data_IF_244449062819
#
_entry.id   IF_244449062819
#
_cell.length_a   1.000
_cell.length_b   1.000
_cell.length_c   1.000
_cell.angle_alpha   90.00
_cell.angle_beta   90.00
_cell.angle_gamma   90.00
#
_symmetry.space_group_name_H-M   'P 1'
#
loop_
_entity.id
_entity.type
_entity.pdbx_description
1 polymer ?
#
# COMPACT_ATOMS: atom_id res chain seq x y z
N UNK A 1 13.98 0.75 -1.21
CA UNK A 1 15.41 -0.17 -0.92
C UNK A 1 15.68 0.34 0.76
N UNK A 2 16.03 -0.67 1.08
CA UNK A 2 16.77 -0.66 2.83
C UNK A 2 15.89 0.09 3.58
N UNK A 3 14.30 -0.35 3.73
CA UNK A 3 13.07 0.53 4.19
C UNK A 3 13.27 0.07 5.82
N UNK A 4 13.51 1.49 6.72
CA UNK A 4 13.27 0.95 8.01
C UNK A 4 11.65 0.68 8.45
N UNK A 5 11.59 0.25 9.37
CA UNK A 5 10.15 0.10 9.91
C UNK A 5 9.48 0.93 9.78
N UNK A 6 9.42 2.12 10.76
CA UNK A 6 8.86 3.42 10.30
C UNK A 6 8.67 3.52 8.90
N UNK A 7 9.15 3.20 8.31
CA UNK A 7 8.65 3.62 6.38
C UNK A 7 8.06 2.28 5.89
N UNK A 8 8.51 1.50 6.92
CA UNK A 8 7.61 0.06 6.25
C UNK A 8 5.47 0.18 6.92
N UNK A 9 5.99 0.58 7.94
CA UNK A 9 4.54 0.64 8.62
C UNK A 9 3.80 2.10 7.70
N UNK A 10 4.32 2.91 7.68
CA UNK A 10 4.17 4.59 7.01
C UNK A 10 3.46 3.57 5.76
N UNK A 11 4.13 3.10 5.25
CA UNK A 11 3.36 2.86 3.97
C UNK A 11 2.63 1.80 3.62
N UNK A 12 2.13 1.13 5.02
CA UNK A 12 1.09 -0.02 5.26
C UNK A 12 -0.37 0.91 5.71
N UNK A 13 0.08 2.16 5.82
CA UNK A 13 -1.35 3.03 6.35
C UNK A 13 -1.01 3.76 4.97
N UNK A 14 -0.58 4.06 3.92
CA UNK A 14 -0.37 4.61 3.07
C UNK A 14 -1.32 3.76 1.69
N UNK A 15 -0.52 3.00 1.90
CA UNK A 15 -1.64 1.99 0.80
C UNK A 15 -2.94 1.38 1.50
N UNK A 16 -3.52 1.34 2.91
CA UNK A 16 -4.98 1.60 3.24
C UNK A 16 -5.62 2.51 3.01
N UNK A 17 -5.09 3.94 3.34
CA UNK A 17 -5.80 4.93 3.09
C UNK A 17 -6.37 5.79 1.46
N UNK A 18 -5.11 4.89 0.57
CA UNK A 18 -5.24 5.24 -0.65
C UNK A 18 -6.49 4.26 -1.14
N UNK A 19 -5.72 2.71 -0.58
CA UNK A 19 -7.55 1.55 -1.11
C UNK A 19 -8.51 2.45 -0.86
N UNK A 20 -8.90 3.23 0.74
CA UNK A 20 -10.03 3.90 1.20
C UNK A 20 -10.82 4.88 -0.29
N UNK A 21 -9.36 5.33 -0.70
CA UNK A 21 -10.24 6.58 -1.86
C UNK A 21 -10.58 5.84 -2.96
N UNK A 22 -9.74 4.95 -3.50
CA UNK A 22 -9.93 4.42 -5.14
C UNK A 22 -11.18 3.58 -4.63
N UNK A 23 -11.84 3.09 -3.14
CA UNK A 23 -13.03 1.83 -3.34
C UNK A 23 -14.30 3.37 -2.92
N UNK A 24 -14.09 4.60 -2.35
CA UNK A 24 -15.04 5.00 -1.75
C UNK A 24 -15.31 6.14 -2.65
N UNK A 25 -14.75 6.84 -4.11
CA UNK A 25 -14.60 7.64 -4.58
C UNK A 25 -15.51 6.89 -6.48
N UNK A 26 -16.74 6.57 -5.88
CA UNK A 26 -18.00 6.17 -6.66
C UNK A 26 -18.92 7.13 -6.37
N UNK A 27 -19.78 6.31 -7.56
CA UNK A 27 -20.93 7.42 -8.11
C UNK A 27 -21.85 7.31 -6.65
N UNK A 28 -22.75 8.51 -6.49
CA UNK A 28 -23.49 8.94 -5.19
C UNK A 28 -22.58 9.12 -3.66
N UNK A 29 -21.41 9.15 -3.31
CA UNK A 29 -20.22 9.63 -2.95
C UNK A 29 -20.05 11.00 -2.53
N UNK A 30 -20.01 11.84 -1.19
CA UNK A 30 -19.93 13.00 -0.75
C UNK A 30 -18.37 13.16 -0.86
N UNK A 31 -17.43 13.63 -1.60
CA UNK A 31 -15.92 13.65 -1.98
C UNK A 31 -14.99 13.73 -0.53
N UNK A 32 -15.88 14.92 -0.06
CA UNK A 32 -15.38 15.16 1.73
C UNK A 32 -15.45 14.45 2.72
N UNK A 33 -16.21 13.49 2.62
CA UNK A 33 -16.59 12.17 3.43
C UNK A 33 -15.41 10.86 3.24
N UNK A 34 -15.08 10.68 2.47
CA UNK A 34 -14.35 9.90 1.58
C UNK A 34 -12.55 10.34 1.62
N UNK A 35 -12.48 11.63 1.72
CA UNK A 35 -11.19 12.25 2.09
C UNK A 35 -10.87 12.10 3.68
N UNK A 36 -11.79 12.84 4.43
CA UNK A 36 -12.44 12.22 5.45
C UNK A 36 -11.61 10.85 6.34
N UNK A 37 -11.99 10.09 5.49
CA UNK A 37 -11.95 8.52 6.73
C UNK A 37 -10.52 8.04 6.11
N UNK A 38 -9.78 8.34 4.72
CA UNK A 38 -8.62 8.32 4.16
C UNK A 38 -7.55 9.53 5.06
N UNK A 39 -7.98 10.33 5.53
CA UNK A 39 -6.99 11.20 6.48
C UNK A 39 -7.01 10.71 7.82
N UNK A 40 -7.82 10.32 8.02
CA UNK A 40 -8.41 9.60 9.42
C UNK A 40 -7.12 8.20 9.71
N UNK A 41 -7.14 7.52 8.62
CA UNK A 41 -6.21 6.26 8.51
C UNK A 41 -4.92 6.52 8.81
N UNK A 42 -4.24 7.90 7.80
CA UNK A 42 -3.22 8.40 7.37
C UNK A 42 -2.46 9.00 8.79
N UNK A 43 -3.52 9.82 10.31
CA UNK A 43 -3.31 10.36 11.20
C UNK A 43 -2.82 9.39 12.28
N UNK A 44 -3.83 8.07 12.66
CA UNK A 44 -3.52 7.55 13.12
C UNK A 44 -2.30 6.33 12.64
N UNK A 45 -2.05 6.07 11.39
CA UNK A 45 -0.96 5.18 11.00
C UNK A 45 0.24 5.73 10.71
N UNK A 46 -0.05 7.21 11.04
CA UNK A 46 1.82 8.01 10.77
C UNK A 46 1.60 8.81 11.11
N UNK A 47 1.85 8.89 12.70
CA UNK A 47 1.64 9.88 13.84
C UNK A 47 2.36 11.08 13.77
N UNK A 48 2.32 12.56 13.73
CA UNK A 48 3.07 13.42 13.56
C UNK A 48 3.88 13.94 12.02
N UNK A 49 2.95 12.86 11.25
CA UNK A 49 3.27 13.63 9.80
C UNK A 49 2.41 14.88 9.14
N UNK A 50 2.77 15.12 8.39
CA UNK A 50 2.15 16.47 7.72
C UNK A 50 0.89 15.65 6.44
N UNK A 51 0.02 15.70 6.47
CA UNK A 51 -0.81 14.77 5.44
C UNK A 51 -1.17 16.12 5.13
N UNK A 52 -0.54 16.32 3.33
CA UNK A 52 -1.64 17.21 2.27
C UNK A 52 -2.99 17.08 2.46
N UNK A 53 -3.72 18.75 2.63
CA UNK A 53 -5.06 18.83 2.79
C UNK A 53 -5.92 18.66 1.04
N UNK A 54 -5.34 18.66 0.20
CA UNK A 54 -5.51 17.75 -1.40
C UNK A 54 -4.89 16.76 -1.33
N UNK A 55 -6.28 15.66 -1.66
CA UNK A 55 -5.11 14.58 -1.83
C UNK A 55 -5.88 13.72 -3.21
N UNK A 56 -5.36 15.28 -4.08
CA UNK A 56 -5.66 14.78 -5.82
C UNK A 56 -7.24 15.80 -6.17
N UNK A 57 -7.01 15.33 -7.38
CA UNK A 57 -8.75 15.97 -7.94
C UNK A 57 -9.03 15.33 -9.10
N UNK A 58 -10.07 16.34 -9.69
CA UNK A 58 -10.67 15.93 -10.72
C UNK A 58 -9.71 16.00 -11.69
N UNK A 59 -9.94 15.14 -12.73
CA UNK A 59 -8.83 15.55 -14.19
C UNK A 59 -9.73 14.89 -15.56
N UNK A 60 -9.35 15.51 -16.73
CA UNK A 60 -10.02 15.63 -17.96
C UNK A 60 -9.01 16.37 -19.17
N UNK A 61 -9.24 17.62 -19.60
CA UNK A 61 -8.49 17.82 -20.56
C UNK A 61 -7.86 18.89 -19.73
N UNK A 62 -8.33 18.92 -18.46
CA UNK A 62 -7.62 20.07 -17.62
C UNK A 62 -7.09 18.95 -16.76
N UNK A 63 -5.87 19.78 -16.49
CA UNK A 63 -5.27 18.43 -15.53
C UNK A 63 -5.07 18.49 -14.00
N UNK A 64 -6.29 19.64 -13.34
CA UNK A 64 -6.70 19.50 -12.42
C UNK A 64 -8.15 20.59 -12.20
N UNK A 65 -9.66 19.82 -12.39
CA UNK A 65 -10.32 20.46 -11.96
C UNK A 65 -11.07 20.98 -10.96
N UNK A 66 -10.51 22.21 -10.34
CA UNK A 66 -10.90 23.01 -9.15
C UNK A 66 -12.31 22.47 -8.35
N UNK A 67 -13.41 21.90 -9.01
CA UNK A 67 -14.60 22.23 -8.35
C UNK A 67 -14.25 20.70 -7.88
N UNK A 68 -13.97 19.49 -8.61
CA UNK A 68 -13.56 18.10 -7.75
C UNK A 68 -12.08 18.08 -7.24
N UNK A 69 -11.85 19.19 -6.47
CA UNK A 69 -10.30 18.82 -5.76
C UNK A 69 -11.11 17.74 -4.36
N UNK A 70 -9.84 16.79 -4.26
CA UNK A 70 -10.04 15.94 -3.27
C UNK A 70 -9.39 16.44 -2.04
N UNK A 71 -10.85 17.25 -0.99
CA UNK A 71 -10.71 17.54 0.29
C UNK A 71 -11.58 17.76 0.99
N UNK A 72 -11.74 17.97 2.49
CA UNK A 72 -12.45 17.36 3.44
C UNK A 72 -13.38 18.33 3.47
N UNK A 73 -13.33 19.40 2.76
CA UNK A 73 -14.43 20.36 3.00
C UNK A 73 -15.52 20.21 1.82
N UNK A 74 -14.66 19.78 0.83
CA UNK A 74 -15.71 19.23 -0.37
C UNK A 74 -16.95 18.72 -0.50
N UNK A 75 -17.98 19.23 -0.24
CA UNK A 75 -19.21 18.27 -0.65
C UNK A 75 -20.22 17.83 -1.77
N UNK A 76 -19.21 18.65 -2.91
CA UNK A 76 -19.68 17.68 -4.72
C UNK A 76 -20.20 16.29 -4.17
N UNK A 77 -21.25 15.57 -4.77
CA UNK A 77 -21.33 14.45 -4.86
C UNK A 77 -20.98 13.79 -6.28
N UNK A 78 -20.14 12.51 -5.95
CA UNK A 78 -19.21 11.97 -7.12
C UNK A 78 -20.42 11.19 -8.12
N UNK A 79 -20.08 11.38 -9.26
CA UNK A 79 -21.09 10.86 -10.41
C UNK A 79 -20.27 9.89 -11.61
N UNK A 80 -20.95 9.07 -12.21
CA UNK A 80 -20.92 8.22 -13.01
C UNK A 80 -19.92 9.18 -14.61
N UNK A 81 -19.18 8.33 -14.84
CA UNK A 81 -18.04 9.50 -15.47
C UNK A 81 -17.11 10.34 -15.32
N UNK A 82 -16.93 10.71 -14.05
CA UNK A 82 -16.01 11.76 -13.34
C UNK A 82 -14.74 10.61 -13.59
N UNK A 83 -13.68 11.59 -13.78
CA UNK A 83 -12.60 10.79 -13.70
C UNK A 83 -11.67 12.03 -12.42
N UNK A 84 -10.70 11.05 -11.58
CA UNK A 84 -9.89 11.77 -10.62
C UNK A 84 -8.38 11.34 -10.67
N UNK A 85 -7.70 12.04 -10.26
CA UNK A 85 -6.15 11.82 -10.12
C UNK A 85 -5.70 11.43 -8.72
N UNK A 86 -6.09 11.10 -8.10
CA UNK A 86 -5.81 10.13 -6.89
C UNK A 86 -4.37 10.33 -6.29
N UNK A 87 -4.28 11.07 -5.07
CA UNK A 87 -2.66 11.17 -4.48
C UNK A 87 -2.82 11.07 -3.19
N UNK A 88 -2.42 10.53 -2.54
CA UNK A 88 -1.89 10.00 -1.26
C UNK A 88 -0.68 10.36 -0.83
N UNK A 89 -0.56 10.97 0.22
CA UNK A 89 0.82 11.52 0.79
C UNK A 89 1.10 11.71 1.92
N UNK A 90 1.96 11.28 2.71
CA UNK A 90 2.74 11.85 3.91
C UNK A 90 4.05 12.83 4.05
N UNK A 91 4.10 13.76 4.47
CA UNK A 91 5.27 14.50 3.88
C UNK A 91 5.66 14.87 5.94
N UNK A 92 7.06 14.98 5.42
CA UNK A 92 7.81 15.13 6.98
C UNK A 92 7.47 14.28 7.67
N UNK A 93 7.28 12.88 7.82
CA UNK A 93 7.08 11.86 8.93
C UNK A 93 7.78 11.37 9.25
N UNK A 94 8.30 11.41 11.03
CA UNK A 94 9.44 11.16 11.62
C UNK A 94 9.53 9.48 11.56
N UNK A 95 10.93 9.57 11.32
CA UNK A 95 11.71 8.26 11.38
C UNK A 95 12.23 7.50 12.61
N UNK A 96 11.05 6.82 13.50
CA UNK A 96 11.51 6.77 14.44
C UNK A 96 12.88 5.60 15.18
N UNK A 97 12.88 4.93 14.06
CA UNK A 97 14.30 4.26 13.51
C UNK A 97 15.58 5.11 13.03
N UNK A 98 15.42 6.08 13.16
CA UNK A 98 16.81 7.15 12.99
C UNK A 98 17.44 6.68 14.20
N UNK A 99 19.20 6.42 13.40
CA UNK A 99 20.50 6.58 14.24
C UNK A 99 21.29 7.62 13.96
N UNK A 100 21.72 8.53 14.63
CA UNK A 100 22.82 9.27 14.10
C UNK A 100 23.60 8.97 13.72
N UNK A 101 24.76 9.25 12.56
CA UNK A 101 25.72 9.12 11.91
C UNK A 101 25.41 7.40 11.03
N UNK A 102 24.20 7.04 10.85
CA UNK A 102 23.60 6.12 10.14
C UNK A 102 24.10 6.97 8.65
N UNK A 103 23.94 5.84 7.42
CA UNK A 103 23.73 5.75 6.24
C UNK A 103 22.79 5.34 6.22
N UNK A 104 22.31 5.77 4.83
CA UNK A 104 21.15 5.52 4.20
C UNK A 104 19.83 5.89 4.66
N UNK A 105 18.39 4.95 4.77
CA UNK A 105 17.40 5.13 5.30
C UNK A 105 17.19 5.89 7.05
N UNK A 106 18.26 4.83 7.25
CA UNK A 106 17.96 4.68 9.07
C UNK A 106 18.98 6.20 9.34
N UNK A 107 20.09 6.96 8.54
CA UNK A 107 20.06 8.24 8.78
C UNK A 107 19.73 9.36 8.65
N UNK A 108 17.99 9.31 8.48
CA UNK A 108 17.17 10.50 7.67
C UNK A 108 16.30 10.32 9.29
N UNK A 109 16.16 11.82 9.32
CA UNK A 109 15.14 11.87 10.77
C UNK A 109 13.74 11.68 10.18
N UNK A 110 13.47 12.67 9.14
CA UNK A 110 12.07 12.53 8.06
C UNK A 110 12.40 11.85 6.86
N UNK A 111 10.82 11.43 6.46
CA UNK A 111 10.57 10.67 5.12
C UNK A 111 9.34 11.39 4.85
N UNK A 112 9.25 10.86 3.36
CA UNK A 112 8.08 11.38 2.32
C UNK A 112 7.52 10.01 1.58
N UNK A 113 6.36 9.95 1.92
CA UNK A 113 5.85 8.91 0.72
C UNK A 113 4.81 9.13 -0.14
N UNK A 114 4.54 8.74 -1.35
CA UNK A 114 3.29 9.02 -2.18
C UNK A 114 3.09 8.20 -3.20
N UNK A 115 1.65 7.59 -3.16
CA UNK A 115 0.94 7.08 -3.72
C UNK A 115 -0.20 7.72 -4.84
N UNK A 116 0.22 7.50 -5.99
CA UNK A 116 -0.57 7.76 -7.09
C UNK A 116 -1.44 7.22 -8.04
N UNK A 117 -2.57 7.17 -8.27
CA UNK A 117 -3.72 6.38 -9.35
C UNK A 117 -4.76 7.62 -9.98
N UNK A 118 -4.74 7.28 -11.29
CA UNK A 118 -5.86 7.57 -12.23
C UNK A 118 -7.35 6.29 -12.28
N UNK A 119 -8.35 6.97 -11.56
CA UNK A 119 -9.68 6.46 -12.01
C UNK A 119 -10.85 7.02 -12.86
N UNK A 120 -11.64 5.92 -13.23
CA UNK A 120 -12.87 6.44 -13.79
C UNK A 120 -13.74 6.23 -12.64
N UNK A 121 -14.85 6.62 -12.96
CA UNK A 121 -15.92 6.47 -11.69
C UNK A 121 -17.32 5.60 -12.61
N UNK A 122 -17.40 4.70 -12.26
CA UNK A 122 -18.54 3.90 -13.17
C UNK A 122 -19.67 3.59 -12.81
N UNK A 123 -21.11 3.66 -13.27
CA UNK A 123 -22.16 3.44 -12.99
C UNK A 123 -22.32 2.90 -11.75
N UNK A 124 -23.42 3.16 -10.66
CA UNK A 124 -23.13 2.80 -9.42
C UNK A 124 -23.96 1.06 -9.58
N UNK A 125 -24.79 0.99 -10.75
CA UNK A 125 -24.79 -0.45 -10.90
C UNK A 125 -23.81 -1.31 -11.38
N UNK A 126 -22.65 -1.53 -11.69
CA UNK A 126 -21.40 -1.31 -12.26
C UNK A 126 -20.74 -2.60 -10.93
N UNK A 127 -20.84 -3.63 -11.17
CA UNK A 127 -19.75 -4.31 -10.30
C UNK A 127 -18.55 -4.44 -9.86
N UNK A 128 -17.89 -3.28 -10.83
CA UNK A 128 -16.40 -2.47 -10.22
C UNK A 128 -16.96 -0.93 -10.11
N UNK A 129 -17.02 -0.44 -8.98
CA UNK A 129 -17.94 1.00 -9.35
C UNK A 129 -17.03 2.10 -9.47
N UNK A 130 -15.67 1.73 -9.40
CA UNK A 130 -14.41 2.28 -9.76
C UNK A 130 -13.46 1.98 -10.57
N UNK A 131 -12.96 2.31 -12.25
CA UNK A 131 -11.64 1.49 -13.02
C UNK A 131 -10.52 2.24 -12.55
N UNK A 132 -9.49 1.62 -11.93
CA UNK A 132 -8.67 1.98 -11.91
C UNK A 132 -7.34 1.63 -13.18
N UNK A 133 -6.99 3.07 -13.91
CA UNK A 133 -6.68 3.43 -15.19
C UNK A 133 -4.63 2.42 -14.72
N UNK A 134 -4.40 2.83 -13.87
CA UNK A 134 -2.73 2.92 -13.73
C UNK A 134 -2.56 1.80 -13.02
N UNK A 135 -3.36 0.53 -12.46
CA UNK A 135 -3.34 -0.51 -11.98
C UNK A 135 -2.23 -1.61 -12.50
N UNK A 136 -1.41 -0.87 -13.34
CA UNK A 136 -0.33 -2.17 -14.06
C UNK A 136 0.73 -2.35 -13.59
N UNK A 137 0.90 -1.33 -12.27
CA UNK A 137 2.11 -1.00 -11.49
C UNK A 137 1.49 -1.93 -9.87
N UNK A 138 2.49 -2.72 -9.34
CA UNK A 138 2.82 -3.23 -8.28
C UNK A 138 2.46 -2.42 -6.84
N UNK A 139 1.78 -2.43 -5.70
CA UNK A 139 1.34 -1.68 -4.74
C UNK A 139 1.51 -2.43 -3.68
N UNK A 140 2.08 -3.62 -3.68
CA UNK A 140 2.51 -4.83 -2.90
C UNK A 140 3.69 -4.40 -2.17
N UNK A 141 4.24 -4.20 -0.93
CA UNK A 141 5.12 -4.13 -0.28
C UNK A 141 6.26 -4.92 -0.56
N UNK A 142 5.81 -6.47 -0.83
CA UNK A 142 7.05 -7.28 -1.24
C UNK A 142 7.38 -6.74 -2.67
N UNK A 143 7.06 -6.12 -3.62
CA UNK A 143 7.03 -6.26 -4.87
C UNK A 143 7.80 -4.82 -5.10
N UNK A 144 7.93 -4.03 -3.89
CA UNK A 144 8.13 -2.14 -3.88
C UNK A 144 9.60 -2.07 -3.17
N UNK A 145 9.24 -2.99 -2.68
CA UNK A 145 10.78 -3.06 -1.66
C UNK A 145 11.97 -3.86 -1.94
N UNK A 146 12.67 -2.90 -1.97
CA UNK A 146 14.09 -3.78 -2.59
C UNK A 146 15.41 -3.89 -1.03
N UNK A 147 15.82 -4.97 -0.79
CA UNK A 147 16.82 -4.76 -0.42
C UNK A 147 18.48 -5.16 -0.95
N UNK A 148 19.43 -4.06 -1.11
CA UNK A 148 20.94 -4.23 -1.71
C UNK A 148 21.40 -4.33 -0.84
N UNK A 149 22.27 -5.51 -1.04
CA UNK A 149 23.35 -5.42 0.15
C UNK A 149 24.69 -4.52 0.07
N UNK A 150 24.56 -4.11 1.03
CA UNK A 150 25.64 -2.59 1.66
C UNK A 150 27.26 -3.21 0.76
N UNK A 151 28.25 -2.85 -0.05
CA UNK A 151 28.74 -3.23 -0.59
C UNK A 151 30.28 -2.82 0.12
N UNK A 152 29.89 -2.28 1.79
CA UNK A 152 31.12 -2.77 2.35
C UNK A 152 30.11 -3.03 3.38
N UNK A 153 30.42 -4.48 4.17
CA UNK A 153 29.58 -5.05 4.93
C UNK A 153 29.51 -4.34 6.73
N UNK A 154 28.17 -5.15 6.90
CA UNK A 154 27.96 -4.48 8.49
C UNK A 154 27.04 -6.01 8.33
N UNK A 155 27.73 -7.15 8.55
CA UNK A 155 27.41 -8.20 9.64
C UNK A 155 26.79 -8.10 10.58
N UNK A 156 25.38 -8.87 10.53
CA UNK A 156 23.86 -8.77 11.84
C UNK A 156 22.52 -8.55 11.38
N UNK A 157 21.66 -8.74 10.55
CA UNK A 157 20.46 -9.02 11.61
C UNK A 157 19.87 -10.19 10.19
N UNK A 158 20.18 -11.45 10.14
CA UNK A 158 19.46 -12.81 9.55
C UNK A 158 18.75 -13.39 11.21
N UNK A 159 17.86 -13.24 11.35
CA UNK A 159 17.35 -14.13 12.20
C UNK A 159 15.44 -13.23 12.29
N UNK A 160 15.53 -13.90 11.01
CA UNK A 160 13.75 -14.17 11.21
C UNK A 160 13.12 -15.11 9.75
N UNK A 161 13.73 -16.37 10.10
CA UNK A 161 13.78 -17.77 9.14
C UNK A 161 11.88 -18.00 9.18
N UNK A 162 11.65 -17.74 8.26
CA UNK A 162 9.98 -18.14 7.59
C UNK A 162 10.91 -20.09 7.40
N UNK A 163 10.50 -20.82 8.30
CA UNK A 163 9.93 -21.95 8.33
C UNK A 163 9.00 -22.56 7.19
N UNK A 164 9.05 -23.06 5.87
CA UNK A 164 8.62 -23.40 5.54
C UNK A 164 8.00 -24.85 5.30
N UNK A 165 7.38 -25.34 6.11
CA UNK A 165 6.39 -26.70 6.29
C UNK A 165 6.04 -27.50 5.23
N UNK A 166 7.56 -27.94 3.86
CA UNK A 166 7.46 -29.09 3.44
C UNK A 166 7.20 -30.05 4.01
N UNK A 167 5.81 -30.30 4.28
CA UNK A 167 5.64 -31.98 5.19
C UNK A 167 5.16 -32.93 3.24
N UNK A 168 6.55 -33.89 2.63
CA UNK A 168 6.42 -34.26 1.47
C UNK A 168 7.40 -35.55 1.73
N UNK A 169 7.12 -36.84 3.17
CA UNK A 169 7.37 -37.72 3.28
C UNK A 169 7.22 -38.78 2.88
N UNK A 170 7.68 -39.74 1.34
CA UNK A 170 7.51 -40.84 1.17
C UNK A 170 8.96 -41.74 1.57
N UNK A 171 8.73 -43.05 1.39
CA UNK A 171 9.70 -43.98 1.49
C UNK A 171 10.36 -44.33 3.54
N UNK A 172 9.69 -45.74 3.56
CA UNK A 172 9.93 -46.67 2.28
C UNK A 172 10.80 -47.78 3.91
N UNK A 173 10.85 -49.07 3.25
CA UNK A 173 10.88 -50.19 3.90
C UNK A 173 10.14 -51.23 5.32
N UNK A 174 9.68 -52.30 5.41
CA UNK A 174 10.31 -53.32 4.86
C UNK A 174 9.94 -54.28 5.88
N UNK A 175 9.92 -55.57 5.74
CA UNK A 175 10.10 -56.79 5.91
C UNK A 175 8.76 -57.83 6.22
N UNK A 176 8.76 -58.91 4.82
CA UNK A 176 8.96 -59.98 5.41
C UNK A 176 8.28 -61.02 5.89
N UNK A 177 7.20 -62.22 5.62
CA UNK A 177 7.57 -63.36 4.93
C UNK A 177 6.88 -64.12 4.31
N UNK A 178 6.32 -65.15 3.50
CA UNK A 178 6.00 -66.45 3.37
C UNK A 178 4.83 -66.90 3.80
N UNK A 179 4.70 -68.09 3.10
CA UNK A 179 3.94 -68.98 3.01
C UNK A 179 2.34 -69.02 2.54
N UNK A 180 2.12 -69.80 1.36
CA UNK A 180 1.37 -71.02 0.80
C UNK A 180 -0.25 -71.29 0.89
N UNK A 181 -0.28 -71.73 -0.59
CA UNK A 181 -1.16 -73.16 -0.87
C UNK A 181 -2.61 -72.34 -1.30
N UNK A 182 -2.97 -72.62 -1.84
CA UNK A 182 -4.48 -73.55 -2.51
C UNK A 182 -5.54 -74.07 -1.77
N UNK A 183 -6.35 -73.95 -1.62
CA UNK A 183 -8.19 -74.82 -1.86
C UNK A 183 -9.04 -73.94 -2.49
#
# INVERSE_FOLDING_TARGET
>A
VNTTRSQTEAYKALTEAHGTLLEGLKAGSVIGDVVKEARAILSKGVPGATIPECMGSGVGVLVEEPGLRLTEDNTRTVEEGMSFAVVTAVKDAPNEDFKEGAKGNAGMKTFCQVLADSIVVMSAADPHPTFVLTNKADRDLGKVRFYLEDEEGDEDDDEDGEEDDDDDDEEGAGEEEDDDDDE
#
